data_IF_739317503280
#
_entry.id   IF_739317503280
#
_cell.length_a   1.000
_cell.length_b   1.000
_cell.length_c   1.000
_cell.angle_alpha   90.00
_cell.angle_beta   90.00
_cell.angle_gamma   90.00
#
_symmetry.space_group_name_H-M   'P 1'
#
loop_
_entity.id
_entity.type
_entity.pdbx_description
1 polymer ?
#
# COMPACT_ATOMS: atom_id res chain seq x y z
N UNK A 1 12.87 -8.15 8.89
CA UNK A 1 13.49 -9.45 7.65
C UNK A 1 12.62 -7.79 6.54
N UNK A 2 13.21 -8.23 5.27
CA UNK A 2 12.61 -7.82 4.06
C UNK A 2 11.88 -9.17 3.45
N UNK A 3 10.53 -8.85 2.43
CA UNK A 3 10.27 -9.46 1.63
C UNK A 3 9.86 -9.67 0.33
N UNK A 4 10.77 -8.86 -0.42
CA UNK A 4 11.59 -8.31 -1.61
C UNK A 4 10.28 -7.95 -2.87
N UNK A 5 9.61 -7.04 -2.07
CA UNK A 5 8.22 -6.51 -2.57
C UNK A 5 8.69 -6.31 -3.81
N UNK A 6 9.53 -5.12 -4.06
CA UNK A 6 10.49 -4.69 -5.31
C UNK A 6 10.69 -5.90 -6.49
N UNK A 7 11.61 -6.73 -6.21
CA UNK A 7 11.89 -7.80 -7.13
C UNK A 7 10.76 -8.67 -7.81
N UNK A 8 9.83 -8.87 -6.38
CA UNK A 8 8.75 -9.43 -6.57
C UNK A 8 7.80 -8.61 -8.21
N UNK A 9 7.55 -7.31 -7.89
CA UNK A 9 7.08 -6.30 -9.26
C UNK A 9 7.61 -6.60 -9.90
N UNK A 10 9.13 -6.55 -9.94
CA UNK A 10 10.26 -6.52 -11.48
C UNK A 10 9.95 -7.30 -12.32
N UNK A 11 9.50 -8.74 -11.34
CA UNK A 11 9.58 -10.24 -12.34
C UNK A 11 8.12 -10.17 -13.00
N UNK A 12 6.74 -9.72 -12.72
CA UNK A 12 5.78 -9.44 -13.22
C UNK A 12 5.28 -8.12 -14.28
N UNK A 13 6.30 -7.57 -14.16
CA UNK A 13 6.24 -6.10 -15.18
C UNK A 13 6.45 -6.48 -17.00
N UNK A 14 6.83 -7.98 -16.93
CA UNK A 14 6.66 -8.44 -18.44
C UNK A 14 5.26 -8.99 -18.78
N UNK A 15 4.23 -9.53 -18.09
CA UNK A 15 3.14 -10.01 -18.57
C UNK A 15 2.23 -8.69 -18.90
N UNK A 16 2.19 -7.83 -20.09
CA UNK A 16 0.81 -7.38 -20.72
C UNK A 16 -0.49 -7.45 -20.46
N UNK A 17 -0.53 -9.21 -20.39
CA UNK A 17 -2.35 -8.92 -21.09
C UNK A 17 -2.90 -9.71 -19.89
N UNK A 18 -2.06 -9.89 -18.43
CA UNK A 18 -2.97 -10.78 -17.26
C UNK A 18 -2.69 -9.86 -16.26
N UNK A 19 -3.55 -9.94 -15.07
CA UNK A 19 -3.66 -9.62 -14.11
C UNK A 19 -2.63 -10.99 -13.36
N UNK A 20 -1.39 -10.28 -12.62
CA UNK A 20 -0.56 -11.40 -12.15
C UNK A 20 -0.86 -11.29 -10.50
N UNK A 21 -1.34 -11.86 -9.45
CA UNK A 21 -0.85 -12.31 -8.06
C UNK A 21 -0.51 -13.03 -7.79
N UNK A 22 0.51 -12.69 -6.90
CA UNK A 22 1.77 -13.83 -6.15
C UNK A 22 1.28 -13.86 -4.89
N UNK A 23 1.28 -15.34 -3.67
CA UNK A 23 1.39 -15.40 -2.70
C UNK A 23 2.90 -14.87 -1.91
N UNK A 24 2.37 -14.25 -1.10
CA UNK A 24 3.42 -14.34 0.03
C UNK A 24 3.69 -15.45 1.15
N UNK A 25 4.52 -16.75 1.01
CA UNK A 25 4.51 -17.60 1.40
C UNK A 25 5.09 -17.64 2.37
N UNK A 26 5.90 -16.81 3.20
CA UNK A 26 5.88 -16.36 4.48
C UNK A 26 5.29 -16.30 5.39
N UNK A 27 4.48 -15.93 5.34
CA UNK A 27 3.11 -15.56 6.32
C UNK A 27 1.89 -16.24 6.06
N UNK A 28 1.94 -18.06 6.35
CA UNK A 28 1.08 -19.15 5.61
C UNK A 28 -0.01 -18.57 6.44
N UNK A 29 -0.03 -17.60 7.47
CA UNK A 29 -1.52 -17.62 8.77
C UNK A 29 -2.31 -16.83 7.93
N UNK A 30 -1.77 -15.80 7.01
CA UNK A 30 -2.69 -15.03 5.79
C UNK A 30 -2.19 -14.85 4.34
N UNK A 31 -3.29 -15.15 3.87
CA UNK A 31 -3.66 -15.29 2.57
C UNK A 31 -3.19 -13.91 1.82
N UNK A 32 -2.32 -13.59 2.09
CA UNK A 32 -1.73 -12.33 1.64
C UNK A 32 -0.91 -12.51 0.00
N UNK A 33 -1.16 -11.27 -0.86
CA UNK A 33 -0.67 -11.47 -2.60
C UNK A 33 0.27 -9.95 -2.95
N UNK A 34 0.95 -10.08 -3.50
CA UNK A 34 1.62 -8.42 -4.32
C UNK A 34 1.30 -9.09 -5.53
N UNK A 35 0.31 -7.65 -6.22
CA UNK A 35 -0.17 -8.04 -7.70
C UNK A 35 0.16 -7.05 -8.16
N UNK A 36 0.27 -6.96 -10.16
CA UNK A 36 0.15 -6.29 -10.97
C UNK A 36 -0.76 -6.52 -12.11
N UNK A 37 -1.33 -5.47 -12.35
CA UNK A 37 -2.38 -5.20 -13.48
C UNK A 37 -1.71 -4.98 -14.72
N UNK A 38 -1.69 -6.21 -15.85
CA UNK A 38 -0.71 -6.02 -16.77
C UNK A 38 -1.52 -4.81 -18.10
N UNK A 39 -2.76 -4.54 -17.91
CA UNK A 39 -3.41 -3.59 -18.81
C UNK A 39 -3.04 -2.19 -18.56
N UNK A 40 -3.53 -1.95 -16.73
CA UNK A 40 -3.30 -1.02 -16.10
C UNK A 40 -2.02 -0.21 -15.46
N UNK A 41 -0.79 -1.61 -15.50
CA UNK A 41 0.34 -1.25 -14.93
C UNK A 41 0.22 -1.39 -13.69
N UNK A 42 -0.97 -0.77 -12.69
CA UNK A 42 -0.81 -0.64 -11.41
C UNK A 42 -0.74 -1.65 -10.50
N UNK A 43 0.27 -1.47 -8.90
CA UNK A 43 0.88 -1.97 -8.59
C UNK A 43 -0.44 -2.59 -7.01
N UNK A 44 -0.42 -4.03 -7.00
CA UNK A 44 -1.69 -3.70 -5.33
C UNK A 44 -1.04 -4.86 -4.51
N UNK A 45 -1.44 -4.86 -3.26
CA UNK A 45 -1.66 -5.33 -1.80
C UNK A 45 -2.69 -5.87 -1.90
N UNK A 46 -2.51 -7.24 -1.86
CA UNK A 46 -3.88 -7.90 -1.38
C UNK A 46 -3.72 -9.06 -0.47
N UNK A 47 -5.23 -9.14 0.71
CA UNK A 47 -5.46 -9.76 1.59
C UNK A 47 -7.05 -10.75 1.66
N UNK A 48 -6.90 -11.77 1.11
CA UNK A 48 -8.37 -12.58 0.88
C UNK A 48 -8.37 -13.13 2.66
N UNK A 49 -9.66 -13.01 2.57
CA UNK A 49 -10.44 -13.40 4.07
C UNK A 49 -12.03 -13.91 3.79
N UNK A 50 -12.64 -14.31 4.61
CA UNK A 50 -14.02 -14.65 4.36
C UNK A 50 -15.25 -13.63 4.18
N UNK A 51 -16.05 -14.07 3.45
CA UNK A 51 -17.12 -13.22 3.59
C UNK A 51 -17.94 -13.04 5.07
N UNK A 52 -17.70 -13.91 5.95
CA UNK A 52 -18.11 -14.07 7.25
C UNK A 52 -17.35 -13.06 8.22
N UNK A 53 -15.83 -12.65 7.50
CA UNK A 53 -15.35 -11.97 8.64
C UNK A 53 -16.04 -10.62 9.18
N UNK A 54 -15.92 -10.35 10.53
CA UNK A 54 -16.26 -8.80 10.97
C UNK A 54 -15.17 -8.18 10.42
N UNK A 55 -14.97 -6.93 10.02
CA UNK A 55 -13.80 -5.90 10.16
C UNK A 55 -13.92 -5.39 10.74
N UNK A 56 -12.80 -4.60 11.11
CA UNK A 56 -12.48 -3.65 12.09
C UNK A 56 -13.15 -2.04 11.24
N UNK A 57 -13.46 -1.35 11.92
CA UNK A 57 -14.06 0.19 10.84
C UNK A 57 -13.10 0.76 10.40
N UNK A 58 -13.00 1.41 8.97
CA UNK A 58 -12.00 1.75 8.30
C UNK A 58 -12.81 2.82 7.44
N UNK A 59 -11.98 4.33 7.70
CA UNK A 59 -12.68 5.24 6.96
C UNK A 59 -11.28 5.61 6.04
N UNK A 60 -10.89 5.40 5.59
CA UNK A 60 -9.63 5.63 4.74
C UNK A 60 -9.75 5.12 3.29
N UNK A 61 -9.83 5.84 2.14
CA UNK A 61 -10.56 5.27 1.10
C UNK A 61 -9.17 5.09 0.12
N UNK A 62 -8.72 6.27 0.40
CA UNK A 62 -7.49 6.77 -0.51
C UNK A 62 -6.67 7.84 0.38
N UNK A 63 -5.45 7.93 -0.14
CA UNK A 63 -4.38 9.03 0.55
C UNK A 63 -3.52 8.73 -0.84
N UNK A 64 -2.97 9.95 -1.32
CA UNK A 64 -1.68 10.34 -1.78
C UNK A 64 -1.29 9.08 -3.00
N UNK A 65 -2.28 8.92 -4.13
CA UNK A 65 -2.11 8.00 -5.43
C UNK A 65 -2.37 6.36 -4.54
N UNK A 66 -2.63 6.15 -3.79
CA UNK A 66 -3.28 4.97 -3.20
C UNK A 66 -4.47 4.49 -2.80
N UNK A 67 -5.10 3.88 -3.28
CA UNK A 67 -6.46 3.40 -3.05
C UNK A 67 -6.97 2.46 -2.22
N UNK A 68 -7.83 2.31 -1.45
CA UNK A 68 -8.29 0.81 -0.56
C UNK A 68 -9.67 0.35 -0.88
N UNK A 69 -9.66 -0.34 -1.25
CA UNK A 69 -10.76 -1.27 -1.33
C UNK A 69 -11.49 -2.41 -0.75
N UNK A 70 -12.69 -3.05 -0.86
CA UNK A 70 -13.09 -4.43 -0.40
C UNK A 70 -13.85 -4.93 -1.80
N UNK A 71 -12.98 -6.05 -2.36
CA UNK A 71 -13.94 -6.69 -2.98
C UNK A 71 -14.63 -7.63 -2.68
N UNK A 72 -15.68 -8.10 -3.30
CA UNK A 72 -16.35 -9.52 -2.79
C UNK A 72 -15.95 -10.46 -4.30
N UNK A 73 -15.55 -11.58 -3.77
CA UNK A 73 -15.20 -12.66 -4.81
C UNK A 73 -15.66 -13.93 -3.96
N UNK A 74 -16.78 -14.46 -4.65
CA UNK A 74 -18.16 -15.21 -4.32
C UNK A 74 -18.02 -15.79 -2.92
N UNK A 75 -16.81 -16.07 -2.26
CA UNK A 75 -16.99 -16.99 -0.77
C UNK A 75 -16.35 -16.04 0.30
N UNK A 76 -15.06 -15.28 -0.33
CA UNK A 76 -14.41 -14.73 -0.18
C UNK A 76 -14.60 -12.88 -0.31
N UNK A 77 -13.59 -12.14 0.24
CA UNK A 77 -13.71 -10.70 0.01
C UNK A 77 -11.90 -10.77 -0.16
N UNK A 78 -11.53 -9.15 -0.57
CA UNK A 78 -10.61 -9.07 -0.96
C UNK A 78 -10.21 -7.70 -0.56
N UNK A 79 -9.07 -7.45 0.54
CA UNK A 79 -8.71 -5.90 1.00
C UNK A 79 -7.77 -5.84 -0.17
N UNK A 80 -8.23 -5.04 -0.63
CA UNK A 80 -7.36 -4.62 -1.95
C UNK A 80 -6.61 -3.25 -1.93
N UNK A 81 -4.93 -3.16 -1.64
CA UNK A 81 -4.34 -1.82 -1.45
C UNK A 81 -3.54 -1.04 -3.11
N UNK A 82 -4.35 -0.78 -3.90
CA UNK A 82 -3.90 -0.02 -5.23
C UNK A 82 -3.34 1.40 -5.29
N UNK A 83 -1.57 1.28 -6.30
CA UNK A 83 -1.26 2.14 -6.30
C UNK A 83 -1.67 2.79 -7.75
N UNK A 84 -2.39 4.05 -7.82
CA UNK A 84 -2.91 4.34 -8.76
C UNK A 84 -1.86 5.85 -9.29
N UNK A 85 -1.04 5.98 -8.76
CA UNK A 85 0.03 6.72 -9.26
C UNK A 85 1.38 6.09 -9.52
N UNK A 86 2.05 5.36 -10.75
CA UNK A 86 2.93 4.82 -10.58
C UNK A 86 4.58 5.91 -10.09
N UNK A 87 4.42 7.08 -10.09
CA UNK A 87 5.87 7.90 -9.80
C UNK A 87 5.73 7.53 -7.98
N UNK A 88 4.66 6.79 -7.42
CA UNK A 88 5.26 6.57 -5.69
C UNK A 88 5.64 5.34 -5.71
N UNK A 89 5.70 4.60 -6.87
CA UNK A 89 6.34 3.14 -6.80
C UNK A 89 6.93 2.36 -5.62
N UNK A 90 8.56 3.61 -5.47
CA UNK A 90 9.48 2.85 -4.60
C UNK A 90 9.02 3.00 -3.53
N UNK A 91 7.78 4.46 -2.61
CA UNK A 91 7.35 4.54 -1.70
C UNK A 91 6.19 3.80 -0.89
N UNK A 92 5.30 3.17 -2.29
CA UNK A 92 4.22 2.19 -1.95
C UNK A 92 5.39 0.94 -2.11
N UNK A 93 6.33 0.63 -2.35
CA UNK A 93 7.46 -0.47 -2.00
C UNK A 93 7.32 -0.77 -0.49
N UNK A 94 7.61 0.80 0.02
CA UNK A 94 8.05 0.55 1.61
C UNK A 94 6.73 0.15 2.46
N UNK A 95 5.88 1.29 2.15
CA UNK A 95 4.40 0.74 2.49
C UNK A 95 3.89 -0.85 2.64
N UNK A 96 4.56 -1.71 2.01
CA UNK A 96 3.71 -2.78 1.69
C UNK A 96 4.98 -3.66 2.42
N UNK A 97 5.85 -3.03 2.15
CA UNK A 97 7.06 -4.22 3.18
C UNK A 97 6.66 -3.64 4.33
N UNK A 98 5.81 -2.81 5.00
CA UNK A 98 5.86 -2.25 6.70
C UNK A 98 4.97 -3.20 6.85
N UNK A 99 3.55 -3.34 6.12
CA UNK A 99 2.97 -3.53 6.01
C UNK A 99 2.75 -5.71 6.65
N UNK A 100 3.54 -6.04 5.67
CA UNK A 100 4.10 -7.24 5.61
C UNK A 100 4.89 -8.01 7.10
N UNK A 101 5.73 -7.09 7.27
CA UNK A 101 6.20 -6.98 8.28
C UNK A 101 5.23 -6.76 9.89
N UNK A 102 4.01 -5.94 9.67
CA UNK A 102 3.27 -5.94 10.42
C UNK A 102 2.17 -7.08 10.74
N UNK A 103 2.45 -7.50 10.14
CA UNK A 103 0.82 -8.69 9.84
C UNK A 103 1.75 -10.08 9.48
N UNK A 104 2.92 -10.30 9.52
CA UNK A 104 3.80 -11.52 10.03
C UNK A 104 3.53 -11.81 11.12
N UNK A 105 3.73 -10.92 12.08
CA UNK A 105 3.47 -10.84 13.83
C UNK A 105 1.86 -11.55 14.54
N UNK A 106 0.82 -11.21 13.13
CA UNK A 106 -0.62 -11.55 13.33
C UNK A 106 -1.02 -12.98 13.39
N UNK A 107 -1.61 -13.37 14.24
CA UNK A 107 -2.28 -14.86 14.29
C UNK A 107 -3.49 -15.25 13.50
N UNK A 108 -4.05 -14.15 13.63
CA UNK A 108 -5.43 -14.21 12.40
C UNK A 108 -5.56 -12.92 11.52
N UNK A 109 -6.40 -13.41 10.39
CA UNK A 109 -6.93 -12.08 9.30
C UNK A 109 -7.53 -11.05 10.18
N UNK A 110 -7.96 -10.88 11.39
CA UNK A 110 -8.75 -9.68 11.69
C UNK A 110 -7.33 -8.94 12.41
N UNK A 111 -6.75 -9.22 12.96
CA UNK A 111 -5.59 -9.04 13.61
C UNK A 111 -4.35 -8.30 12.51
N UNK A 112 -4.54 -8.68 11.22
CA UNK A 112 -3.90 -8.57 9.87
C UNK A 112 -4.36 -7.29 9.30
N UNK A 113 -5.54 -7.37 9.53
CA UNK A 113 -6.40 -6.14 8.68
C UNK A 113 -6.15 -4.84 9.39
N UNK A 114 -6.50 -5.09 10.96
CA UNK A 114 -6.30 -4.25 12.04
C UNK A 114 -4.99 -3.12 11.83
N UNK A 115 -3.58 -4.30 11.88
CA UNK A 115 -2.58 -3.76 11.74
C UNK A 115 -2.16 -3.43 10.79
N UNK A 116 -2.68 -3.59 9.12
CA UNK A 116 -2.57 -3.09 7.51
C UNK A 116 -3.12 -2.09 7.76
N UNK A 117 -4.47 -1.50 8.53
CA UNK A 117 -5.34 -0.46 8.43
C UNK A 117 -4.69 0.54 9.52
N UNK A 118 -3.62 0.57 10.87
CA UNK A 118 -2.74 0.69 11.88
C UNK A 118 -1.66 1.76 10.89
N UNK A 119 -0.58 0.92 9.94
CA UNK A 119 -0.09 1.24 9.56
C UNK A 119 0.00 2.27 8.11
N UNK A 120 -1.22 2.19 7.43
CA UNK A 120 -1.63 2.67 6.22
C UNK A 120 -2.41 4.45 7.51
N UNK A 121 -2.98 4.08 8.80
CA UNK A 121 -3.12 5.67 8.94
C UNK A 121 -1.47 6.46 9.20
N UNK A 122 -0.64 5.33 10.17
CA UNK A 122 0.44 5.98 10.06
C UNK A 122 1.16 7.10 9.01
N UNK A 123 1.30 6.06 7.75
CA UNK A 123 1.77 6.36 6.34
C UNK A 123 1.40 7.47 6.17
N UNK A 124 -0.86 7.67 6.07
CA UNK A 124 -1.40 8.84 5.71
C UNK A 124 -0.56 10.13 6.43
N UNK A 125 -0.60 9.77 7.48
CA UNK A 125 -0.15 10.96 8.45
C UNK A 125 1.33 11.56 8.40
N UNK A 126 1.83 10.39 8.24
CA UNK A 126 3.37 10.81 7.21
C UNK A 126 3.11 11.94 6.37
N UNK A 127 2.55 11.42 5.76
CA UNK A 127 2.77 12.12 3.99
C UNK A 127 1.80 13.00 4.09
N UNK A 128 0.34 13.69 4.86
CA UNK A 128 -0.16 15.02 5.22
C UNK A 128 1.19 16.29 6.25
N UNK A 129 1.80 15.64 7.28
CA UNK A 129 2.87 16.49 8.19
C UNK A 129 3.87 16.97 6.64
N UNK A 130 4.46 15.96 5.41
CA UNK A 130 5.30 16.49 4.84
C UNK A 130 4.87 18.12 4.23
N UNK A 131 3.32 17.87 4.13
CA UNK A 131 3.02 18.91 3.35
C UNK A 131 2.65 20.07 3.86
N UNK A 132 2.59 19.85 5.46
CA UNK A 132 2.65 21.25 6.62
C UNK A 132 3.59 21.94 6.75
N UNK A 133 4.78 20.85 6.37
CA UNK A 133 6.23 21.34 6.31
C UNK A 133 6.67 22.08 5.16
N UNK A 134 5.96 22.30 4.07
CA UNK A 134 6.09 23.04 2.89
C UNK A 134 6.68 23.99 2.79
N UNK A 135 7.72 25.11 2.64
CA UNK A 135 8.13 26.40 2.79
C UNK A 135 6.43 27.57 2.24
N UNK A 136 5.99 28.19 3.38
CA UNK A 136 4.85 29.18 2.85
C UNK A 136 5.69 30.15 1.90
N UNK A 137 4.37 30.66 0.60
CA UNK A 137 4.72 31.18 -0.09
C UNK A 137 5.83 32.51 -0.09
N UNK A 138 5.61 33.12 1.26
CA UNK A 138 6.43 33.70 2.17
C UNK A 138 8.03 33.44 2.16
N UNK A 139 8.47 32.19 2.52
CA UNK A 139 9.34 31.78 3.28
C UNK A 139 10.24 30.97 1.57
N UNK A 140 9.40 30.91 0.55
CA UNK A 140 10.08 31.04 -0.39
C UNK A 140 10.53 31.64 -1.12
N UNK A 141 9.75 33.17 -0.93
CA UNK A 141 10.11 34.60 -1.24
C UNK A 141 12.00 34.77 -0.78
N UNK A 142 11.85 34.32 0.05
CA UNK A 142 13.18 34.59 1.16
C UNK A 142 14.66 34.03 0.65
N UNK A 143 14.07 32.38 0.16
CA UNK A 143 15.33 31.93 -0.70
C UNK A 143 15.54 32.55 -1.81
N UNK A 144 14.98 33.77 -2.51
CA UNK A 144 15.52 34.09 -3.51
C UNK A 144 15.83 35.52 -3.34
N UNK A 145 16.06 36.08 -2.08
CA UNK A 145 16.84 37.12 -1.71
C UNK A 145 18.23 36.60 -1.55
N UNK A 146 18.54 35.44 -1.47
CA UNK A 146 20.48 35.38 -0.70
C UNK A 146 20.58 34.85 -1.68
N UNK A 147 20.30 34.60 -3.38
CA UNK A 147 20.57 34.49 -4.71
C UNK A 147 21.37 35.88 -5.22
N UNK A 148 20.85 36.71 -4.82
CA UNK A 148 21.27 38.20 -5.77
C UNK A 148 22.09 39.52 -4.47
N UNK A 149 23.16 38.94 -3.61
CA UNK A 149 23.99 39.54 -3.09
C UNK A 149 25.18 39.52 -3.45
#
# INVERSE_FOLDING_TARGET
MSYGVDLIWDSQAGDKQRFVKVRIDEIPAIQCFVATNGITRNRSFLIDFSAETVLPEFRIQRFRGVEIQILPLADLRELAIILMEDSLSGVFCLLTEDILKEIAECATVTEAIAATFRVISSWKRMFENLNLKGLSAEQQKGLFGELYF
#
